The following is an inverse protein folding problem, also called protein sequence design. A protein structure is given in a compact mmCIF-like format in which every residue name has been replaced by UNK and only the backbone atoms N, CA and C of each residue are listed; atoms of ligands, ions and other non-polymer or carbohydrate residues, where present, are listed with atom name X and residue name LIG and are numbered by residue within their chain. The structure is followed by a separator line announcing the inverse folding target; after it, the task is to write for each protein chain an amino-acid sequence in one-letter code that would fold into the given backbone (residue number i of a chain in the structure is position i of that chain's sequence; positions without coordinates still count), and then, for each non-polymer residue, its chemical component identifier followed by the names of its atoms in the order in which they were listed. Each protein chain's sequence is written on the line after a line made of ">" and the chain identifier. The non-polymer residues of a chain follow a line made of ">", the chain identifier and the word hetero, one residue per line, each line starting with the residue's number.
data_IF_836724770032
#
_entry.id   IF_836724770032
#
_cell.length_a   1.000
_cell.length_b   1.000
_cell.length_c   1.000
_cell.angle_alpha   90.00
_cell.angle_beta   90.00
_cell.angle_gamma   90.00
#
_symmetry.space_group_name_H-M   'P 1'
#
loop_
_entity.id
_entity.type
_entity.pdbx_description
1 polymer ?
#
# COMPACT_ATOMS: atom_id res chain seq x y z
N UNK A 1 17.30 -12.35 -1.63
CA UNK A 1 16.57 -10.65 -1.38
C UNK A 1 15.39 -11.20 -1.97
N UNK A 2 14.80 -12.16 -1.58
CA UNK A 2 13.24 -12.04 -1.95
C UNK A 2 12.34 -11.79 -0.94
N UNK A 3 12.79 -12.76 0.39
CA UNK A 3 12.30 -12.35 1.40
C UNK A 3 11.49 -11.09 1.98
N UNK A 4 12.39 -10.11 2.16
CA UNK A 4 12.43 -8.48 2.21
C UNK A 4 10.88 -8.20 1.31
N UNK A 5 11.42 -8.32 0.29
CA UNK A 5 10.25 -7.88 -0.65
C UNK A 5 8.65 -8.51 -0.35
N UNK A 6 8.97 -9.42 -0.21
CA UNK A 6 7.51 -10.49 0.25
C UNK A 6 7.25 -9.79 1.34
N UNK A 7 7.79 -9.56 2.54
CA UNK A 7 6.96 -9.27 3.46
C UNK A 7 6.57 -7.85 3.57
N UNK A 8 7.04 -7.34 2.69
CA UNK A 8 6.73 -5.56 2.87
C UNK A 8 5.35 -5.71 1.55
N UNK A 9 5.12 -6.59 0.54
CA UNK A 9 3.78 -7.00 -0.66
C UNK A 9 2.79 -7.35 0.78
N UNK A 10 2.76 -8.49 1.40
CA UNK A 10 1.93 -8.95 2.65
C UNK A 10 1.23 -7.33 3.22
N UNK A 11 2.55 -6.70 4.20
CA UNK A 11 1.87 -5.91 4.85
C UNK A 11 0.77 -4.59 4.61
N UNK A 12 1.76 -4.57 2.58
CA UNK A 12 0.82 -3.89 1.93
C UNK A 12 -0.59 -3.81 2.03
N UNK A 13 -0.38 -5.26 1.86
CA UNK A 13 -1.95 -6.17 1.34
C UNK A 13 -2.96 -5.91 2.49
N UNK A 14 -2.41 -6.54 3.71
CA UNK A 14 -2.86 -6.39 5.13
C UNK A 14 -3.38 -4.80 5.49
N UNK A 15 -2.77 -3.88 5.33
CA UNK A 15 -3.00 -2.83 5.79
C UNK A 15 -3.84 -2.02 5.02
N UNK A 16 -3.81 -2.63 3.70
CA UNK A 16 -4.90 -2.01 2.67
C UNK A 16 -6.05 -2.42 3.45
N UNK A 17 -6.45 -4.01 3.52
CA UNK A 17 -7.86 -4.36 3.48
C UNK A 17 -8.32 -3.73 5.07
N UNK A 18 -7.28 -4.10 6.03
CA UNK A 18 -7.99 -2.84 7.46
C UNK A 18 -8.41 -1.50 7.27
N UNK A 19 -7.53 -0.82 6.12
CA UNK A 19 -7.83 0.35 6.01
C UNK A 19 -9.15 0.31 5.18
N UNK A 20 -9.82 -0.33 4.37
CA UNK A 20 -10.78 -0.53 3.26
C UNK A 20 -11.89 -0.65 4.38
N UNK A 21 -11.95 -2.17 5.10
CA UNK A 21 -13.07 -2.41 5.93
C UNK A 21 -13.16 -2.32 7.14
N UNK A 22 -12.23 -1.60 7.89
CA UNK A 22 -12.38 -0.96 9.32
C UNK A 22 -12.75 0.66 9.03
N UNK A 23 -12.83 1.68 8.19
CA UNK A 23 -12.64 2.48 8.11
C UNK A 23 -13.83 3.13 6.96
N UNK A 24 -15.20 3.12 7.68
CA UNK A 24 -16.28 3.38 6.95
C UNK A 24 -16.90 4.86 7.18
N UNK A 25 -15.69 5.83 7.22
CA UNK A 25 -15.26 7.23 7.29
C UNK A 25 -15.39 8.09 6.32
N UNK A 26 -16.13 8.91 6.40
CA UNK A 26 -16.81 10.07 4.91
C UNK A 26 -15.99 10.12 3.83
N UNK A 27 -16.37 10.42 2.48
CA UNK A 27 -15.36 9.73 1.70
C UNK A 27 -13.83 10.88 1.38
N UNK A 28 -13.67 11.75 2.08
CA UNK A 28 -12.09 12.44 2.01
C UNK A 28 -11.07 11.55 2.35
N UNK A 29 -11.42 10.55 3.62
CA UNK A 29 -10.34 9.83 4.16
C UNK A 29 -10.43 8.89 3.32
N UNK A 30 -11.40 8.30 2.56
CA UNK A 30 -11.32 7.25 1.46
C UNK A 30 -9.82 7.53 0.48
N UNK A 31 -10.64 8.82 -0.14
CA UNK A 31 -9.65 9.35 -1.20
C UNK A 31 -8.39 9.23 -0.99
N UNK A 32 -8.13 10.07 0.36
CA UNK A 32 -6.47 9.87 0.98
C UNK A 32 -5.46 9.01 1.54
N UNK A 33 -6.58 7.58 1.28
CA UNK A 33 -5.93 6.38 1.52
C UNK A 33 -6.06 5.19 0.09
N UNK A 34 -6.73 5.96 -0.56
CA UNK A 34 -6.67 5.50 -2.20
C UNK A 34 -5.37 5.83 -2.60
N UNK A 35 -4.99 6.97 -2.62
CA UNK A 35 -3.60 7.48 -3.51
C UNK A 35 -2.64 7.24 -2.48
N UNK A 36 -2.72 6.68 -1.24
CA UNK A 36 -1.61 6.25 -0.26
C UNK A 36 -1.07 4.87 -0.86
N UNK A 37 -2.25 3.99 -1.28
CA UNK A 37 -2.32 3.34 -1.64
C UNK A 37 -1.49 2.97 -2.91
N UNK A 38 -2.25 4.00 -4.04
CA UNK A 38 -1.49 4.26 -5.21
C UNK A 38 0.05 4.55 -5.10
N UNK A 39 0.29 4.78 -4.07
CA UNK A 39 1.73 5.78 -4.10
C UNK A 39 2.75 4.78 -3.51
N UNK A 40 2.19 3.79 -3.11
CA UNK A 40 3.07 2.65 -2.95
C UNK A 40 2.94 1.34 -3.47
N UNK A 41 2.30 1.17 -4.42
CA UNK A 41 2.30 0.93 -5.41
C UNK A 41 3.30 0.99 -6.56
N UNK A 42 2.99 2.36 -6.50
CA UNK A 42 4.38 3.24 -7.57
C UNK A 42 5.26 2.59 -7.27
N UNK A 43 6.08 2.94 -5.70
CA UNK A 43 6.90 2.91 -5.40
C UNK A 43 7.17 1.83 -5.14
N UNK A 44 6.68 0.56 -5.06
CA UNK A 44 6.63 -1.17 -5.13
C UNK A 44 7.26 -1.51 -6.93
N UNK A 45 6.41 -0.76 -7.85
CA UNK A 45 6.90 -1.45 -9.19
C UNK A 45 7.92 -0.41 -10.02
N UNK A 46 8.64 0.84 -9.17
CA UNK A 46 10.31 1.30 -9.54
C UNK A 46 10.88 0.84 -8.20
N UNK A 47 10.29 -0.24 -8.04
CA UNK A 47 11.48 -1.13 -7.22
C UNK A 47 12.91 -0.49 -7.73
N UNK A 48 13.53 0.00 -6.98
CA UNK A 48 14.72 0.52 -6.49
C UNK A 48 15.77 -0.12 -7.80
N UNK A 49 15.62 1.23 -8.70
CA UNK A 49 16.31 1.31 -9.69
C UNK A 49 18.55 0.84 -9.26
N UNK A 50 18.37 -0.22 -8.78
CA UNK A 50 19.60 -0.27 -7.97
C UNK A 50 21.01 0.18 -9.62
N UNK A 51 21.30 1.27 -9.70
CA UNK A 51 22.40 1.51 -10.01
C UNK A 51 23.63 0.80 -9.74
#
# INVERSE_FOLDING_TARGET
>A
MGNLLYIIAIILIIGWAVGFLGFHTGGIIHVLLVIAIIAIILRVIQGRRVL
#
